data_IF_148528835995
#
_entry.id   IF_148528835995
#
_cell.length_a   1.000
_cell.length_b   1.000
_cell.length_c   1.000
_cell.angle_alpha   90.00
_cell.angle_beta   90.00
_cell.angle_gamma   90.00
#
_symmetry.space_group_name_H-M   'P 1'
#
loop_
_entity.id
_entity.type
_entity.pdbx_description
1 polymer ?
#
# COMPACT_ATOMS: atom_id res chain seq x y z
N UNK A 1 24.07 -7.05 3.40
CA UNK A 1 23.05 -6.65 4.14
C UNK A 1 22.99 -7.75 5.40
N UNK A 2 23.38 -8.59 5.31
CA UNK A 2 23.11 -9.63 6.48
C UNK A 2 24.04 -9.19 7.34
N UNK A 3 25.19 -8.22 7.53
CA UNK A 3 25.88 -7.45 8.44
C UNK A 3 24.89 -6.25 9.16
N UNK A 4 23.99 -6.10 8.32
CA UNK A 4 23.21 -4.77 8.22
C UNK A 4 21.80 -5.45 9.59
N UNK A 5 21.67 -6.58 9.13
CA UNK A 5 20.38 -7.28 9.58
C UNK A 5 20.91 -7.42 11.12
N UNK A 6 21.97 -7.94 11.10
CA UNK A 6 22.13 -8.65 12.72
C UNK A 6 22.54 -7.50 13.29
N UNK A 7 22.90 -6.26 12.80
CA UNK A 7 22.65 -4.83 14.02
C UNK A 7 21.23 -4.76 13.99
N UNK A 8 20.49 -4.47 13.32
CA UNK A 8 19.09 -4.60 13.88
C UNK A 8 18.18 -5.24 14.34
N UNK A 9 18.14 -6.58 14.00
CA UNK A 9 18.04 -7.29 15.60
C UNK A 9 18.54 -7.14 16.36
N UNK A 10 19.84 -7.24 16.89
CA UNK A 10 20.40 -7.18 17.65
C UNK A 10 20.12 -5.71 18.79
N UNK A 11 20.01 -4.58 18.15
CA UNK A 11 19.32 -3.46 18.57
C UNK A 11 17.97 -3.91 18.87
N UNK A 12 17.21 -4.38 18.50
CA UNK A 12 16.08 -4.89 18.34
C UNK A 12 15.43 -5.39 19.88
N UNK A 13 16.68 -6.06 20.27
CA UNK A 13 16.24 -6.94 21.37
C UNK A 13 16.78 -6.01 22.47
N UNK A 14 18.05 -5.09 21.78
CA UNK A 14 18.08 -4.25 23.12
C UNK A 14 18.23 -2.70 22.50
N UNK A 15 17.75 -2.14 23.17
CA UNK A 15 17.08 -0.45 22.95
C UNK A 15 18.11 -0.05 23.26
N UNK A 16 18.91 -0.19 24.40
CA UNK A 16 19.84 0.51 25.02
C UNK A 16 21.03 0.67 24.03
N UNK A 17 21.40 0.10 23.00
CA UNK A 17 22.36 0.04 21.61
C UNK A 17 21.93 1.12 20.93
N UNK A 18 20.72 1.89 21.04
CA UNK A 18 20.10 3.39 20.07
C UNK A 18 21.13 4.35 20.34
N UNK A 19 21.56 4.31 21.59
CA UNK A 19 22.85 5.41 21.57
C UNK A 19 24.19 5.15 20.97
N UNK A 20 24.25 3.95 20.54
CA UNK A 20 25.76 3.45 19.79
C UNK A 20 25.35 4.31 18.13
N UNK A 21 26.62 4.66 18.08
CA UNK A 21 27.30 5.56 16.77
C UNK A 21 26.94 4.72 15.66
N UNK A 22 26.93 3.76 15.33
CA UNK A 22 27.36 2.34 14.41
C UNK A 22 25.76 1.94 14.54
N UNK A 23 25.22 1.74 15.46
CA UNK A 23 23.86 0.76 15.54
C UNK A 23 22.99 2.22 14.80
N UNK A 24 22.86 3.62 14.83
CA UNK A 24 22.19 4.87 14.50
C UNK A 24 22.47 4.83 13.22
N UNK A 25 23.59 4.71 12.25
CA UNK A 25 24.17 5.32 11.33
C UNK A 25 24.09 3.56 10.61
N UNK A 26 23.73 2.18 11.00
CA UNK A 26 23.19 1.12 10.60
C UNK A 26 21.38 1.31 10.18
N UNK A 27 21.32 1.80 11.06
CA UNK A 27 19.67 2.15 11.09
C UNK A 27 19.35 3.55 9.75
N UNK A 28 19.83 3.99 9.70
CA UNK A 28 20.23 5.25 8.42
C UNK A 28 20.33 4.75 7.33
N UNK A 29 21.00 3.81 7.34
CA UNK A 29 21.86 3.15 6.07
C UNK A 29 20.64 1.91 5.29
N UNK A 30 19.65 1.60 6.69
CA UNK A 30 18.52 0.27 6.09
C UNK A 30 17.97 1.37 5.15
N UNK A 31 17.21 3.12 5.95
CA UNK A 31 16.17 3.67 5.31
C UNK A 31 16.25 4.37 4.17
N UNK A 32 17.97 4.33 4.33
CA UNK A 32 18.63 5.27 3.12
C UNK A 32 17.94 3.85 1.48
N UNK A 33 18.89 2.54 2.18
CA UNK A 33 18.80 1.16 0.71
C UNK A 33 16.78 1.20 0.71
N UNK A 34 15.75 1.38 1.59
CA UNK A 34 14.81 1.73 1.21
C UNK A 34 14.15 2.44 0.40
N UNK A 35 14.58 3.61 0.50
CA UNK A 35 14.68 5.30 -0.40
C UNK A 35 14.62 4.91 -1.93
N UNK A 36 16.00 4.03 -2.20
CA UNK A 36 16.78 3.75 -3.11
C UNK A 36 15.89 2.68 -3.83
N UNK A 37 14.68 1.91 -3.16
CA UNK A 37 14.21 0.38 -3.48
C UNK A 37 15.35 -0.93 -3.52
N UNK A 38 16.35 -0.51 -2.71
CA UNK A 38 16.85 -1.67 -2.89
C UNK A 38 16.89 -2.77 -1.98
N UNK A 39 16.12 -2.25 -0.92
CA UNK A 39 15.26 -3.15 0.66
C UNK A 39 14.31 -2.97 0.19
N UNK A 40 13.34 -3.87 0.57
CA UNK A 40 11.94 -3.72 0.76
C UNK A 40 11.49 -4.83 1.98
N UNK A 41 10.48 -3.67 2.54
CA UNK A 41 9.56 -4.62 3.73
C UNK A 41 9.06 -6.05 3.32
N UNK A 42 8.57 -6.13 1.87
CA UNK A 42 8.25 -7.58 1.33
C UNK A 42 8.85 -7.69 -0.06
N UNK A 43 9.09 -8.63 -0.45
CA UNK A 43 10.18 -9.21 -1.75
C UNK A 43 8.97 -10.27 -2.66
N UNK A 44 8.67 -10.14 -3.72
CA UNK A 44 7.82 -10.84 -4.06
C UNK A 44 8.86 -12.54 -4.69
N UNK A 45 8.42 -13.78 -4.63
CA UNK A 45 9.13 -14.60 -4.58
C UNK A 45 8.31 -15.52 -5.35
N UNK A 46 8.84 -17.19 -6.15
CA UNK A 46 8.17 -18.19 -6.76
C UNK A 46 7.01 -18.78 -5.96
N UNK A 47 6.98 -18.31 -4.47
CA UNK A 47 6.40 -19.15 -3.96
C UNK A 47 4.91 -18.00 -3.37
N UNK A 48 5.14 -16.46 -3.67
CA UNK A 48 4.62 -15.34 -3.00
C UNK A 48 5.47 -14.46 -2.57
N UNK A 49 4.82 -13.87 -1.60
CA UNK A 49 5.40 -12.19 -0.99
C UNK A 49 5.74 -13.27 0.36
N UNK A 50 7.46 -12.70 0.21
CA UNK A 50 8.01 -12.92 1.86
C UNK A 50 8.42 -11.53 2.56
N UNK A 51 7.88 -11.46 3.55
CA UNK A 51 8.36 -10.30 4.43
C UNK A 51 9.31 -10.05 5.17
N UNK A 52 9.83 -8.73 4.83
CA UNK A 52 11.32 -8.92 5.41
C UNK A 52 11.18 -8.20 6.84
N UNK A 53 11.24 -8.97 7.81
CA UNK A 53 10.98 -8.47 9.30
C UNK A 53 11.55 -7.60 10.26
N UNK A 54 13.09 -8.12 9.74
CA UNK A 54 13.95 -7.25 9.99
C UNK A 54 14.41 -5.59 9.30
N UNK A 55 13.97 -5.75 8.13
CA UNK A 55 13.58 -3.95 7.42
C UNK A 55 12.39 -3.27 8.56
N UNK A 56 11.11 -3.78 8.68
CA UNK A 56 10.30 -3.05 9.66
C UNK A 56 10.93 -3.09 10.90
N UNK A 57 11.51 -3.75 11.43
CA UNK A 57 12.31 -3.36 12.40
C UNK A 57 13.06 -1.89 12.61
N UNK A 58 13.82 -2.21 11.62
CA UNK A 58 14.84 -0.97 11.25
C UNK A 58 13.85 0.26 11.03
N UNK A 59 12.91 0.19 10.61
CA UNK A 59 12.03 1.47 10.22
C UNK A 59 11.46 1.90 11.91
N UNK A 60 10.95 1.00 12.49
CA UNK A 60 10.97 1.49 13.93
C UNK A 60 11.71 1.63 14.83
N UNK A 61 12.77 1.20 14.63
CA UNK A 61 14.23 1.73 15.24
C UNK A 61 14.37 3.01 15.00
N UNK A 62 13.89 3.67 13.55
CA UNK A 62 14.29 4.62 12.79
C UNK A 62 13.52 5.80 13.74
N UNK A 63 12.51 5.57 14.26
CA UNK A 63 11.83 7.16 14.98
C UNK A 63 12.14 7.69 16.22
N UNK A 64 12.96 6.76 17.08
CA UNK A 64 13.33 7.12 18.23
C UNK A 64 14.95 7.79 18.19
N UNK A 65 15.67 7.48 16.96
CA UNK A 65 16.74 8.53 16.90
C UNK A 65 16.85 9.46 16.12
N UNK A 66 15.51 9.71 15.40
CA UNK A 66 15.23 11.41 15.13
C UNK A 66 14.98 12.46 15.80
N UNK A 67 15.34 13.24 16.10
CA UNK A 67 15.26 14.56 16.80
C UNK A 67 14.00 14.83 16.01
N UNK A 68 12.87 15.61 16.76
CA UNK A 68 11.52 16.20 15.98
C UNK A 68 12.09 18.08 15.88
N UNK A 69 12.26 18.01 14.20
CA UNK A 69 12.50 19.17 13.69
C UNK A 69 11.00 20.63 13.01
N UNK A 70 11.26 21.64 13.15
CA UNK A 70 10.14 22.68 12.55
C UNK A 70 11.24 22.46 11.25
N UNK A 71 10.36 23.01 10.31
CA UNK A 71 10.35 23.36 8.89
C UNK A 71 9.59 24.36 8.35
N UNK A 72 9.86 25.64 8.37
CA UNK A 72 8.53 26.92 7.64
C UNK A 72 8.87 26.21 6.29
N UNK A 73 7.32 26.67 5.55
CA UNK A 73 7.51 26.75 4.10
C UNK A 73 6.24 27.44 3.47
N UNK A 74 6.84 28.86 3.41
CA UNK A 74 6.01 29.75 3.68
C UNK A 74 5.20 29.98 4.59
N UNK A 75 3.92 29.98 3.87
CA UNK A 75 2.91 30.18 5.02
C UNK A 75 2.32 28.66 6.21
N UNK A 76 2.84 28.06 5.74
CA UNK A 76 2.88 26.78 6.54
C UNK A 76 4.10 25.99 7.58
N UNK A 77 4.02 25.76 8.84
CA UNK A 77 4.75 25.20 9.62
C UNK A 77 4.24 23.77 9.77
N UNK A 78 5.81 22.86 9.89
CA UNK A 78 6.11 21.23 10.16
C UNK A 78 6.34 21.19 10.76
N UNK A 79 6.36 20.31 12.08
CA UNK A 79 7.07 19.84 13.21
C UNK A 79 6.63 18.16 13.08
N UNK A 80 8.26 17.59 12.73
CA UNK A 80 8.23 16.21 12.32
C UNK A 80 9.70 16.00 12.58
N UNK A 81 9.90 14.65 12.16
CA UNK A 81 11.11 14.19 12.97
C UNK A 81 11.76 13.18 11.32
N UNK A 82 10.63 12.69 10.45
CA UNK A 82 11.13 12.34 9.48
C UNK A 82 11.12 12.95 8.19
N UNK A 83 12.73 13.44 7.59
CA UNK A 83 12.25 13.77 6.31
C UNK A 83 11.51 13.61 5.36
N UNK A 84 11.31 14.75 4.98
CA UNK A 84 10.60 14.27 3.10
C UNK A 84 11.51 13.90 2.41
N UNK A 85 10.95 13.11 1.51
CA UNK A 85 11.52 12.86 0.38
C UNK A 85 12.13 14.23 -1.29
N UNK A 86 12.79 14.16 -1.58
CA UNK A 86 13.60 15.22 -2.43
C UNK A 86 14.04 14.90 -3.86
N UNK A 87 14.55 15.42 -4.78
CA UNK A 87 15.17 15.44 -6.03
C UNK A 87 14.33 14.38 -6.68
N UNK A 88 13.11 14.81 -7.14
CA UNK A 88 12.19 14.10 -7.61
C UNK A 88 11.96 13.92 -9.28
N UNK A 89 12.68 15.41 -9.48
CA UNK A 89 13.37 15.54 -10.92
C UNK A 89 14.50 14.47 -11.03
N UNK A 90 15.46 14.31 -10.79
CA UNK A 90 16.64 13.11 -10.76
C UNK A 90 15.95 11.60 -10.67
N UNK A 91 14.66 11.52 -10.10
CA UNK A 91 14.84 10.56 -10.01
C UNK A 91 12.86 9.84 -11.48
N UNK A 92 13.22 11.53 -12.05
CA UNK A 92 11.76 11.02 -12.66
C UNK A 92 10.50 10.95 -11.99
N UNK A 93 9.89 11.45 -10.97
CA UNK A 93 8.84 11.73 -10.87
C UNK A 93 7.95 12.67 -10.83
N UNK A 94 6.51 12.79 -10.94
CA UNK A 94 6.21 13.85 -10.87
C UNK A 94 5.45 13.84 -9.84
N UNK A 95 5.35 15.55 -9.16
CA UNK A 95 4.66 15.55 -8.38
C UNK A 95 3.86 16.49 -7.98
N UNK A 96 2.90 16.57 -7.89
CA UNK A 96 1.76 17.68 -7.68
C UNK A 96 1.37 18.46 -6.43
N UNK A 97 1.91 19.87 -6.24
CA UNK A 97 1.84 20.17 -4.83
C UNK A 97 0.29 19.73 -4.23
N UNK A 98 -0.28 19.72 -2.87
CA UNK A 98 0.82 19.33 -1.97
C UNK A 98 1.14 17.95 -1.83
N UNK A 99 1.32 17.37 -2.56
CA UNK A 99 2.34 15.56 -2.59
C UNK A 99 3.18 15.41 -1.55
N UNK A 100 3.14 14.47 -0.71
CA UNK A 100 4.00 14.19 0.34
C UNK A 100 4.40 12.82 0.23
N UNK A 101 5.90 12.62 0.20
CA UNK A 101 6.41 11.39 0.58
C UNK A 101 7.68 11.61 1.89
N UNK A 102 7.50 10.72 2.51
CA UNK A 102 8.61 10.52 3.45
C UNK A 102 9.64 9.77 3.28
N UNK A 103 10.94 10.17 3.68
CA UNK A 103 11.94 9.34 3.58
C UNK A 103 12.34 7.89 3.41
N UNK A 104 12.93 7.11 3.03
CA UNK A 104 12.58 5.55 3.04
C UNK A 104 11.24 5.37 2.69
N UNK A 105 10.65 5.91 1.68
CA UNK A 105 9.51 5.52 0.96
C UNK A 105 10.12 5.04 -0.50
N UNK A 106 9.64 4.29 -1.21
CA UNK A 106 10.41 3.90 -2.78
C UNK A 106 9.07 4.65 -3.82
N UNK A 107 9.95 5.71 -4.53
CA UNK A 107 8.94 5.85 -5.83
C UNK A 107 9.59 5.67 -6.76
N UNK A 108 9.40 5.30 -7.72
CA UNK A 108 9.86 4.85 -8.88
C UNK A 108 10.21 5.42 -9.85
N UNK A 109 10.50 5.75 -10.88
CA UNK A 109 10.39 6.22 -12.29
C UNK A 109 9.54 6.31 -13.28
N UNK A 110 8.82 7.60 -13.67
CA UNK A 110 7.72 7.63 -13.81
C UNK A 110 6.38 7.33 -13.12
N UNK A 111 6.22 7.13 -11.64
CA UNK A 111 5.06 7.37 -11.24
C UNK A 111 4.69 8.86 -11.22
N UNK A 112 2.92 9.49 -11.05
CA UNK A 112 2.79 10.69 -10.89
C UNK A 112 1.82 10.71 -9.13
N UNK A 113 3.14 11.75 -8.50
CA UNK A 113 1.89 11.62 -7.09
C UNK A 113 0.80 12.80 -7.45
N UNK A 114 -0.52 13.02 -7.29
CA UNK A 114 -1.55 14.21 -7.56
C UNK A 114 -1.31 13.92 -5.83
N UNK A 115 -1.93 15.18 -5.63
CA UNK A 115 -2.01 15.50 -4.04
C UNK A 115 -2.25 14.40 -2.82
N UNK A 116 -1.16 13.90 -2.31
CA UNK A 116 -1.52 12.73 -2.31
C UNK A 116 0.25 12.56 -0.83
N UNK A 117 -0.69 11.29 -0.36
CA UNK A 117 0.55 11.30 0.87
C UNK A 117 1.12 10.09 0.91
N UNK A 118 2.63 9.54 0.80
CA UNK A 118 3.70 8.07 0.76
C UNK A 118 4.40 8.28 2.38
N UNK A 119 3.91 7.09 2.82
CA UNK A 119 4.69 6.97 4.08
C UNK A 119 5.97 6.19 4.18
N UNK A 120 6.69 6.53 4.98
CA UNK A 120 7.64 5.43 5.32
C UNK A 120 7.80 3.94 4.82
N UNK A 121 8.88 3.31 4.13
CA UNK A 121 8.65 2.00 4.15
C UNK A 121 7.70 1.15 3.35
N UNK A 122 6.78 2.15 2.08
CA UNK A 122 6.35 1.78 1.01
C UNK A 122 7.33 2.05 0.00
N UNK A 123 6.94 1.14 -1.04
CA UNK A 123 7.17 1.11 -2.12
C UNK A 123 5.82 1.13 -3.23
N UNK A 124 6.48 2.12 -4.11
CA UNK A 124 5.66 2.79 -5.46
C UNK A 124 6.02 1.81 -6.70
N UNK A 125 5.77 1.26 -7.38
CA UNK A 125 6.76 1.17 -8.45
C UNK A 125 6.07 1.54 -10.08
N UNK A 126 7.30 1.45 -10.83
CA UNK A 126 7.17 2.23 -12.03
C UNK A 126 5.67 2.46 -13.16
N UNK A 127 5.32 3.55 -13.47
CA UNK A 127 4.53 4.12 -14.09
C UNK A 127 2.88 4.09 -13.61
N UNK A 128 3.30 4.22 -11.61
CA UNK A 128 2.01 4.21 -11.10
C UNK A 128 1.44 5.50 -10.78
N UNK A 129 0.14 5.99 -10.59
CA UNK A 129 -0.31 7.02 -10.31
C UNK A 129 -0.94 6.44 -8.95
N UNK A 130 -0.81 7.97 -8.12
CA UNK A 130 -0.92 8.15 -6.82
C UNK A 130 -2.26 9.26 -6.80
N UNK A 131 -3.47 9.00 -6.84
CA UNK A 131 -4.39 10.12 -7.25
C UNK A 131 -4.41 11.05 -5.79
N UNK A 132 -5.47 12.12 -6.48
CA UNK A 132 -5.76 13.07 -5.55
C UNK A 132 -6.50 12.61 -4.05
N UNK A 133 -5.48 12.88 -3.13
CA UNK A 133 -5.73 12.46 -1.63
C UNK A 133 -5.98 11.26 -1.36
N UNK A 134 -5.15 10.31 -2.36
CA UNK A 134 -4.90 8.75 -2.08
C UNK A 134 -3.56 9.17 -0.41
N UNK A 135 -3.79 7.91 -0.26
CA UNK A 135 -2.54 7.45 0.96
C UNK A 135 -1.90 5.92 0.62
N UNK A 136 -1.06 6.01 0.61
CA UNK A 136 -0.12 5.07 0.44
C UNK A 136 0.78 4.88 1.81
N UNK A 137 -0.20 4.11 2.83
CA UNK A 137 0.42 3.24 4.36
C UNK A 137 1.60 3.05 4.60
N UNK A 138 2.46 3.08 5.41
CA UNK A 138 3.94 2.55 6.08
C UNK A 138 3.51 1.12 5.36
N UNK A 139 4.72 0.78 4.89
CA UNK A 139 5.11 -0.42 4.34
C UNK A 139 4.60 -1.04 3.43
N UNK A 140 3.49 -0.57 2.79
CA UNK A 140 3.09 -1.32 1.90
C UNK A 140 3.13 -0.81 0.57
N UNK A 141 3.10 -2.45 -0.46
CA UNK A 141 3.97 -2.37 -1.56
C UNK A 141 2.79 -2.52 -2.84
N UNK A 142 3.25 -1.47 -3.23
CA UNK A 142 2.49 -1.16 -5.16
C UNK A 142 2.70 -1.06 -6.54
N UNK A 143 2.21 -2.13 -6.82
CA UNK A 143 3.58 -3.02 -8.19
C UNK A 143 3.46 -1.96 -9.34
N UNK A 144 3.53 -2.07 -10.43
CA UNK A 144 3.72 -1.44 -11.75
C UNK A 144 2.22 -0.49 -12.38
N UNK A 145 2.44 0.14 -13.20
CA UNK A 145 1.05 0.49 -13.78
C UNK A 145 0.29 0.55 -12.75
N UNK A 146 0.01 0.48 -11.57
CA UNK A 146 -1.29 0.32 -10.57
C UNK A 146 -1.51 2.05 -10.75
N UNK A 147 -3.07 2.11 -10.80
CA UNK A 147 -4.05 3.29 -10.72
C UNK A 147 -4.82 3.51 -9.18
N UNK A 148 -4.06 3.96 -8.46
CA UNK A 148 -4.69 4.07 -7.16
C UNK A 148 -5.64 5.73 -7.15
N UNK A 149 -7.18 5.55 -7.56
CA UNK A 149 -7.79 6.45 -7.58
C UNK A 149 -8.33 7.12 -6.68
N UNK A 150 -8.82 9.04 -6.75
CA UNK A 150 -8.91 9.81 -5.86
C UNK A 150 -9.70 9.68 -4.48
N UNK A 151 -9.12 9.59 -3.30
CA UNK A 151 -9.27 9.44 -2.03
C UNK A 151 -8.84 7.73 -1.50
N UNK A 152 -8.23 6.85 -2.25
CA UNK A 152 -7.84 5.63 -1.90
C UNK A 152 -6.93 5.54 -0.57
N UNK A 153 -7.25 4.63 -0.09
CA UNK A 153 -6.63 4.52 1.49
C UNK A 153 -6.37 2.97 1.26
N UNK A 154 -4.70 3.28 1.00
CA UNK A 154 -3.96 1.92 0.98
C UNK A 154 -3.59 1.93 2.96
N UNK A 155 -3.76 1.41 3.47
CA UNK A 155 -3.69 0.79 4.78
C UNK A 155 -1.92 0.70 5.14
N UNK A 156 -1.14 0.99 6.31
CA UNK A 156 0.00 1.09 7.07
C UNK A 156 -0.12 -0.53 7.60
N UNK A 157 1.07 -1.14 7.47
CA UNK A 157 1.26 -2.44 8.49
C UNK A 157 2.31 -2.46 8.66
N UNK A 158 2.67 -1.18 9.79
CA UNK A 158 3.95 -1.35 10.47
C UNK A 158 4.26 -2.48 11.52
N UNK A 159 3.17 -2.27 12.24
CA UNK A 159 3.40 -3.38 13.77
C UNK A 159 2.11 -3.87 13.41
N UNK A 160 1.78 -5.13 13.91
CA UNK A 160 2.61 -6.12 13.96
C UNK A 160 3.78 -6.73 13.87
N UNK A 161 5.43 -6.86 13.72
CA UNK A 161 6.38 -6.69 12.95
C UNK A 161 5.66 -8.12 11.23
N UNK A 162 5.28 -9.44 12.15
CA UNK A 162 5.46 -10.27 11.13
C UNK A 162 4.33 -10.38 10.07
N UNK A 163 3.26 -9.13 10.44
CA UNK A 163 2.12 -8.98 9.63
C UNK A 163 2.47 -8.72 8.32
N UNK A 164 1.76 -9.21 6.81
CA UNK A 164 1.94 -9.16 5.98
C UNK A 164 1.60 -7.27 5.40
N UNK A 165 2.49 -6.75 4.90
CA UNK A 165 1.91 -5.12 4.15
C UNK A 165 0.62 -5.04 3.37
N UNK A 166 0.03 -4.53 3.36
CA UNK A 166 -1.01 -4.35 2.02
C UNK A 166 -0.03 -4.22 0.55
N UNK A 167 -0.52 -5.57 -0.41
CA UNK A 167 0.51 -5.64 -1.64
C UNK A 167 -1.05 -5.16 -2.47
N UNK A 168 -0.37 -4.41 -3.31
CA UNK A 168 -1.39 -4.66 -5.29
C UNK A 168 -0.59 -4.44 -5.64
N UNK A 169 -0.69 -5.63 -6.36
CA UNK A 169 0.10 -6.15 -7.65
C UNK A 169 -0.10 -5.39 -9.01
N UNK A 170 0.95 -5.71 -10.12
CA UNK A 170 1.13 -4.23 -11.14
C UNK A 170 -0.46 -4.49 -11.78
N UNK A 171 -0.63 -3.30 -12.28
CA UNK A 171 -1.88 -3.15 -13.56
C UNK A 171 -2.77 -3.47 -13.34
N UNK A 172 -3.26 -3.63 -11.23
CA UNK A 172 -4.31 -3.43 -10.58
C UNK A 172 -5.09 -1.88 -10.33
N UNK A 173 -6.04 -1.59 -10.82
CA UNK A 173 -6.91 -0.43 -10.75
C UNK A 173 -8.26 -0.26 -9.41
N UNK A 174 -7.90 0.95 -8.45
CA UNK A 174 -8.19 0.86 -7.25
C UNK A 174 -9.28 1.73 -7.60
N UNK A 175 -10.49 1.68 -7.47
CA UNK A 175 -11.16 3.08 -7.57
C UNK A 175 -11.62 3.43 -6.85
N UNK A 176 -11.75 4.96 -6.84
CA UNK A 176 -12.39 6.21 -5.64
C UNK A 176 -12.72 5.89 -4.37
N UNK A 177 -12.33 5.95 -3.06
CA UNK A 177 -12.69 6.15 -1.74
C UNK A 177 -12.43 4.59 -1.17
N UNK A 178 -11.99 3.88 -2.30
CA UNK A 178 -11.59 2.21 -1.81
C UNK A 178 -10.63 2.02 -0.60
N UNK A 179 -10.64 1.20 0.32
CA UNK A 179 -10.09 1.11 1.41
C UNK A 179 -9.55 -0.04 1.08
N UNK A 180 -8.11 -0.36 1.62
CA UNK A 180 -7.33 -1.78 1.70
C UNK A 180 -6.06 -1.94 2.70
N UNK A 181 -6.36 -2.48 3.68
CA UNK A 181 -6.02 -2.27 4.59
C UNK A 181 -5.53 -3.79 5.37
N UNK A 182 -4.83 -4.17 6.60
CA UNK A 182 -4.56 -5.40 7.68
C UNK A 182 -4.20 -6.17 6.94
N UNK A 183 -2.86 -5.94 5.96
CA UNK A 183 -2.57 -6.80 4.83
C UNK A 183 -3.04 -7.35 3.85
N UNK A 184 -3.95 -7.13 3.20
CA UNK A 184 -4.88 -7.20 2.07
C UNK A 184 -3.92 -7.31 0.82
N UNK A 185 -3.79 -8.56 0.16
CA UNK A 185 -3.64 -8.42 -1.03
C UNK A 185 -4.27 -8.57 -2.23
N UNK A 186 -4.28 -7.42 -3.00
CA UNK A 186 -4.94 -7.36 -4.37
C UNK A 186 -4.13 -8.16 -5.64
N UNK A 187 -4.18 -9.07 -6.07
CA UNK A 187 -3.66 -9.45 -7.35
C UNK A 187 -3.92 -8.87 -8.39
N UNK A 188 -2.82 -8.58 -9.75
CA UNK A 188 -2.22 -8.63 -10.76
C UNK A 188 -3.52 -8.10 -11.64
N UNK A 189 -3.75 -7.06 -11.66
CA UNK A 189 -4.68 -6.42 -13.13
C UNK A 189 -5.80 -6.47 -12.49
N UNK A 190 -6.12 -6.95 -11.44
CA UNK A 190 -7.59 -6.42 -10.77
C UNK A 190 -8.07 -5.39 -10.65
N UNK A 191 -9.17 -5.02 -10.71
CA UNK A 191 -10.25 -4.10 -10.50
C UNK A 191 -11.13 -3.94 -9.20
N UNK A 192 -10.90 -3.02 -8.33
CA UNK A 192 -12.17 -2.62 -7.43
C UNK A 192 -12.67 -1.61 -7.72
N UNK A 193 -14.05 -1.72 -7.77
CA UNK A 193 -14.98 -0.17 -8.10
C UNK A 193 -14.86 0.25 -6.81
N UNK A 194 -15.61 1.48 -7.22
CA UNK A 194 -15.09 2.35 -6.19
C UNK A 194 -16.26 2.19 -4.72
N UNK A 195 -15.71 2.97 -3.55
CA UNK A 195 -15.95 2.52 -1.96
C UNK A 195 -16.40 1.17 -1.55
N UNK A 196 -15.49 0.09 -2.60
CA UNK A 196 -14.94 -1.44 -2.26
C UNK A 196 -14.26 -1.02 -0.65
N UNK A 197 -14.32 -1.79 0.13
CA UNK A 197 -13.50 -1.76 1.72
C UNK A 197 -12.87 -3.40 1.73
N UNK A 198 -11.84 -3.22 2.05
CA UNK A 198 -11.24 -4.89 2.31
C UNK A 198 -10.08 -4.85 3.46
N UNK A 199 -11.02 -5.41 4.36
CA UNK A 199 -9.98 -5.61 5.54
C UNK A 199 -9.14 -6.95 5.72
N UNK A 200 -8.59 -7.80 6.51
CA UNK A 200 -8.21 -8.92 7.15
C UNK A 200 -9.57 -10.05 6.50
N UNK A 201 -10.63 -9.38 7.78
CA UNK A 201 -11.65 -9.91 7.81
C UNK A 201 -13.06 -10.12 7.01
N UNK A 202 -12.68 -9.01 6.38
CA UNK A 202 -13.81 -8.52 4.74
C UNK A 202 -14.01 -10.07 4.18
N UNK A 203 -15.38 -10.21 4.17
CA UNK A 203 -15.97 -10.94 2.99
C UNK A 203 -15.59 -11.16 1.65
N UNK A 204 -14.72 -11.77 0.70
CA UNK A 204 -14.93 -11.39 -0.91
C UNK A 204 -15.66 -12.67 -1.29
N UNK A 205 -16.93 -12.33 -1.98
CA UNK A 205 -17.47 -13.14 -2.52
C UNK A 205 -17.38 -13.91 -3.92
N UNK A 206 -17.03 -14.30 -4.44
CA UNK A 206 -17.04 -14.63 -5.92
C UNK A 206 -18.67 -15.55 -6.14
N UNK A 207 -19.35 -14.40 -6.67
CA UNK A 207 -20.06 -14.76 -7.07
C UNK A 207 -20.46 -15.25 -8.95
N UNK A 208 -19.68 -15.50 -9.90
CA UNK A 208 -19.51 -15.79 -10.46
C UNK A 208 -19.65 -17.32 -11.43
N UNK A 209 -19.82 -18.09 -10.06
CA UNK A 209 -20.00 -19.56 -10.59
C UNK A 209 -21.69 -19.49 -10.33
N UNK A 210 -22.16 -20.93 -10.46
CA UNK A 210 -23.40 -21.61 -9.66
C UNK A 210 -23.62 -21.57 -8.30
N UNK A 211 -22.98 -21.69 -7.44
CA UNK A 211 -22.62 -21.23 -6.21
C UNK A 211 -21.15 -20.47 -5.53
N UNK A 212 -21.76 -19.66 -4.67
CA UNK A 212 -20.79 -18.42 -4.54
C UNK A 212 -19.74 -19.35 -3.29
N UNK A 213 -18.63 -18.88 -3.62
CA UNK A 213 -17.34 -18.90 -3.23
C UNK A 213 -16.22 -17.56 -2.57
N UNK A 214 -16.45 -18.41 -1.25
CA UNK A 214 -16.04 -17.06 0.27
C UNK A 214 -14.25 -16.97 0.22
N UNK A 215 -13.95 -16.11 0.07
CA UNK A 215 -12.26 -15.41 0.36
C UNK A 215 -11.91 -14.69 1.24
N UNK A 216 -10.98 -14.40 1.77
CA UNK A 216 -10.76 -13.61 2.87
C UNK A 216 -9.06 -13.07 2.73
N UNK A 217 -8.91 -11.73 2.62
CA UNK A 217 -7.42 -11.24 3.04
C UNK A 217 -6.73 -11.03 0.81
N UNK A 218 -7.37 -11.64 0.31
CA UNK A 218 -7.07 -11.66 -1.13
C UNK A 218 -7.90 -11.82 -1.99
N UNK A 219 -7.60 -10.63 -3.28
CA UNK A 219 -8.46 -10.75 -4.18
C UNK A 219 -7.51 -11.49 -5.93
N UNK A 220 -8.49 -12.44 -6.32
CA UNK A 220 -7.55 -12.96 -6.83
C UNK A 220 -6.97 -12.05 -8.59
N UNK A 221 -5.65 -12.15 -9.33
CA UNK A 221 -5.85 -11.68 -10.22
C UNK A 221 -6.77 -11.33 -11.08
N UNK A 222 -6.80 -9.90 -11.78
CA UNK A 222 -7.97 -9.86 -12.89
C UNK A 222 -9.34 -9.58 -12.49
N UNK A 223 -10.09 -10.04 -11.33
CA UNK A 223 -11.05 -9.88 -10.51
C UNK A 223 -11.72 -8.80 -10.94
N UNK A 224 -13.02 -8.51 -11.05
CA UNK A 224 -13.39 -7.22 -11.14
C UNK A 224 -14.47 -7.39 -10.07
N UNK A 225 -14.39 -6.26 -9.12
CA UNK A 225 -15.08 -6.57 -7.47
C UNK A 225 -15.79 -5.14 -7.20
N UNK A 226 -16.76 -5.75 -6.56
CA UNK A 226 -17.80 -4.26 -6.39
C UNK A 226 -18.08 -4.10 -4.93
N UNK A 227 -18.64 -3.14 -4.87
CA UNK A 227 -19.16 -3.34 -3.03
C UNK A 227 -20.80 -4.38 -3.18
N UNK A 228 -20.56 -5.27 -1.73
CA UNK A 228 -22.01 -5.83 -1.86
C UNK A 228 -22.14 -5.57 -0.11
N UNK A 229 -23.31 -6.79 0.05
CA UNK A 229 -23.95 -7.21 1.49
C UNK A 229 -24.25 -8.30 1.32
N UNK A 230 -24.30 -8.92 2.98
CA UNK A 230 -24.83 -10.07 2.58
C UNK A 230 -25.57 -9.76 3.98
N UNK A 231 -27.02 -11.08 4.28
CA UNK A 231 -27.66 -10.90 5.35
C UNK A 231 -26.75 -11.70 6.44
N UNK A 232 -26.88 -11.10 7.76
CA UNK A 232 -25.90 -11.75 9.14
C UNK A 232 -27.40 -11.61 10.35
N UNK A 233 -27.44 -12.78 10.67
CA UNK A 233 -28.09 -13.08 12.20
C UNK A 233 -27.61 -12.53 13.09
N UNK A 234 -28.03 -11.65 13.94
CA UNK A 234 -27.36 -10.98 15.54
C UNK A 234 -28.78 -11.37 16.01
N UNK A 235 -28.33 -10.98 17.47
CA UNK A 235 -29.44 -11.68 18.68
C UNK A 235 -30.94 -10.38 18.46
N UNK A 236 -30.17 -8.93 17.92
CA UNK A 236 -31.81 -8.09 17.37
C UNK A 236 -32.16 -8.11 16.26
N UNK A 237 -32.10 -9.26 15.31
CA UNK A 237 -32.66 -9.83 14.21
C UNK A 237 -31.35 -9.56 13.17
N UNK A 238 -31.59 -9.85 11.55
CA UNK A 238 -31.34 -10.12 10.17
C UNK A 238 -30.99 -8.41 10.45
N UNK A 239 -29.44 -8.23 9.70
CA UNK A 239 -28.90 -6.99 9.28
C UNK A 239 -28.24 -7.61 8.23
N UNK A 240 -28.01 -6.23 7.25
CA UNK A 240 -26.96 -6.46 6.14
C UNK A 240 -26.09 -6.02 6.47
N UNK A 241 -24.73 -6.83 6.42
CA UNK A 241 -23.41 -6.75 6.66
C UNK A 241 -22.50 -6.73 5.61
N UNK A 242 -21.88 -5.57 5.09
CA UNK A 242 -20.91 -5.22 3.95
C UNK A 242 -20.16 -6.40 4.02
N UNK A 243 -19.91 -6.53 2.76
CA UNK A 243 -18.90 -8.05 1.70
C UNK A 243 -18.51 -6.92 0.44
N UNK A 244 -17.42 -7.99 -0.16
CA UNK A 244 -16.95 -7.15 -1.67
C UNK A 244 -17.53 -8.72 -2.28
N UNK A 245 -17.84 -8.37 -3.77
CA UNK A 245 -18.56 -9.14 -4.67
C UNK A 245 -17.27 -8.96 -5.54
N UNK A 246 -17.02 -10.56 -5.95
CA UNK A 246 -16.12 -10.73 -7.64
C UNK A 246 -17.07 -11.29 -8.54
N UNK A 247 -17.66 -10.24 -9.78
CA UNK A 247 -18.51 -10.71 -10.20
C UNK A 247 -18.46 -10.54 -11.49
N UNK A 248 -16.67 -10.77 -11.97
CA UNK A 248 -16.19 -11.48 -13.06
C UNK A 248 -15.09 -10.88 -13.27
N UNK A 249 -14.26 -10.84 -14.92
CA UNK A 249 -12.57 -10.77 -15.06
C UNK A 249 -12.54 -9.82 -15.66
N UNK A 250 -11.55 -9.25 -15.80
CA UNK A 250 -10.68 -8.46 -16.21
C UNK A 250 -10.64 -8.60 -17.89
N UNK A 251 -11.11 -7.98 -18.91
CA UNK A 251 -10.86 -8.81 -20.24
C UNK A 251 -9.78 -8.46 -21.24
N UNK A 252 -8.83 -8.33 -21.64
CA UNK A 252 -7.97 -8.33 -22.40
C UNK A 252 -8.52 -7.15 -23.59
N UNK A 253 -9.30 -6.99 -24.18
CA UNK A 253 -10.46 -6.13 -24.94
C UNK A 253 -10.36 -4.93 -24.33
N UNK A 254 -10.49 -4.78 -22.59
CA UNK A 254 -10.62 -3.61 -21.82
C UNK A 254 -9.04 -3.24 -21.66
N UNK A 255 -8.15 -3.92 -21.36
CA UNK A 255 -6.85 -3.53 -21.03
C UNK A 255 -6.84 -2.19 -21.87
N UNK A 256 -6.58 -2.01 -23.03
CA UNK A 256 -6.20 -0.84 -23.98
C UNK A 256 -7.12 0.36 -24.04
N UNK A 257 -8.57 0.20 -23.55
CA UNK A 257 -9.25 1.50 -24.04
C UNK A 257 -10.44 1.87 -22.45
N UNK A 258 -10.55 1.33 -21.79
CA UNK A 258 -11.66 1.49 -20.58
C UNK A 258 -11.01 1.68 -19.33
N UNK A 259 -11.95 3.26 -19.05
CA UNK A 259 -12.25 3.50 -17.83
C UNK A 259 -12.88 2.13 -17.15
N UNK A 260 -12.91 2.03 -15.90
CA UNK A 260 -13.68 1.26 -14.80
C UNK A 260 -15.32 1.16 -15.23
N UNK A 261 -15.75 2.62 -15.47
CA UNK A 261 -16.87 2.42 -16.31
C UNK A 261 -17.52 1.56 -17.01
N UNK A 262 -16.74 1.57 -18.46
CA UNK A 262 -17.18 0.49 -18.97
C UNK A 262 -16.83 -0.97 -18.76
N UNK A 263 -15.64 -1.50 -17.96
CA UNK A 263 -15.72 -2.68 -17.14
C UNK A 263 -17.26 -2.51 -16.36
N UNK A 264 -17.59 -1.88 -15.66
CA UNK A 264 -18.89 -2.38 -15.16
C UNK A 264 -20.19 -1.81 -15.71
N UNK A 265 -20.02 -1.52 -16.74
CA UNK A 265 -21.68 -1.16 -17.95
C UNK A 265 -21.51 -3.30 -18.16
N UNK A 266 -20.54 -3.44 -18.93
CA UNK A 266 -20.56 -4.71 -19.24
C UNK A 266 -21.04 -6.17 -18.27
N UNK A 267 -21.24 -5.45 -16.74
CA UNK A 267 -21.52 -6.48 -16.36
C UNK A 267 -23.17 -6.10 -15.68
N UNK A 268 -23.72 -5.22 -16.42
CA UNK A 268 -24.70 -4.49 -15.76
C UNK A 268 -24.75 -3.42 -14.50
N UNK A 269 -23.83 -3.41 -14.37
CA UNK A 269 -23.56 -2.29 -12.79
C UNK A 269 -23.62 -1.35 -12.93
N UNK A 270 -24.78 -0.03 -12.19
CA UNK A 270 -24.82 1.15 -11.91
C UNK A 270 -23.40 1.96 -11.68
N UNK A 271 -22.83 2.62 -12.06
CA UNK A 271 -21.63 3.63 -12.03
C UNK A 271 -22.02 4.92 -10.98
#
# INVERSE_FOLDING_TARGET
MEHLRKIIETAWDDRSLLREEEVQRSIREVIHLLDLGQVRVATPTSKGWQVNEWVKKAVVLYFPIQSMKIAEVGIFEYHDKIPLKHDYDEKGVRVVPPAVARRGAYIAKGVILMPSYVNIGAYVDEGTMVDTWATVGSCAQIGKHVHLSGGVGIGGVLEPLQAAPVIIEDGAFIGSRCIVVEGVHVGKEAVLGANVVLTASTKIIDVTGTEPKELKGYVPERSVVIPGSYTKEFPAGAYQVPCALIIGQRKESTDKKTSLNDALREYNVSV
#
